data_IF_839968937106
#
_entry.id   IF_839968937106
#
_cell.length_a   1.000
_cell.length_b   1.000
_cell.length_c   1.000
_cell.angle_alpha   90.00
_cell.angle_beta   90.00
_cell.angle_gamma   90.00
#
_symmetry.space_group_name_H-M   'P 1'
#
loop_
_entity.id
_entity.type
_entity.pdbx_description
1 polymer ?
#
# COMPACT_ATOMS: atom_id res chain seq x y z
N UNK A 1 -66.98 12.46 -23.87
CA UNK A 1 -66.45 12.15 -22.16
C UNK A 1 -65.51 13.04 -21.74
N UNK A 2 -65.51 12.98 -20.72
CA UNK A 2 -65.16 14.00 -19.85
C UNK A 2 -63.66 14.15 -19.72
N UNK A 3 -62.79 15.11 -19.71
CA UNK A 3 -61.35 15.00 -19.18
C UNK A 3 -61.56 14.78 -17.68
N UNK A 4 -60.28 14.31 -17.19
CA UNK A 4 -59.63 14.36 -15.87
C UNK A 4 -58.52 13.90 -15.90
N UNK A 5 -57.50 14.78 -15.80
CA UNK A 5 -56.22 14.45 -15.72
C UNK A 5 -55.62 14.64 -13.96
N UNK A 6 -55.48 13.94 -13.12
CA UNK A 6 -54.87 14.08 -12.35
C UNK A 6 -53.80 14.04 -12.11
N UNK A 7 -53.04 15.49 -12.20
CA UNK A 7 -51.86 15.62 -11.60
C UNK A 7 -51.17 15.39 -10.23
N UNK A 8 -50.67 14.45 -9.87
CA UNK A 8 -50.10 13.79 -8.61
C UNK A 8 -48.91 14.78 -8.52
N UNK A 9 -48.64 15.70 -7.55
CA UNK A 9 -47.55 16.82 -7.18
C UNK A 9 -47.07 15.70 -6.37
N UNK A 10 -46.03 14.84 -6.22
CA UNK A 10 -45.48 14.20 -5.36
C UNK A 10 -44.63 15.19 -4.93
N UNK A 11 -44.39 16.12 -3.81
CA UNK A 11 -43.67 16.52 -3.47
C UNK A 11 -42.43 15.76 -3.21
N UNK A 12 -41.25 16.60 -3.80
CA UNK A 12 -39.77 15.41 -3.54
C UNK A 12 -39.38 16.66 -1.92
N UNK A 13 -40.26 15.79 -1.18
CA UNK A 13 -38.95 16.21 0.36
C UNK A 13 -37.51 15.51 -0.09
N UNK A 14 -36.91 16.12 -0.74
CA UNK A 14 -35.34 16.58 -0.43
C UNK A 14 -34.90 16.32 1.12
N UNK A 15 -34.44 15.10 1.61
CA UNK A 15 -34.20 14.47 2.45
C UNK A 15 -32.69 15.18 2.44
N UNK A 16 -31.85 16.11 3.25
CA UNK A 16 -30.30 15.94 3.10
C UNK A 16 -29.75 14.40 2.83
N UNK A 17 -29.52 14.04 1.90
CA UNK A 17 -28.51 13.13 2.04
C UNK A 17 -27.73 13.66 3.29
N UNK A 18 -27.46 13.19 4.23
CA UNK A 18 -26.08 12.73 5.24
C UNK A 18 -25.32 12.26 4.79
N UNK A 19 -23.97 13.05 3.96
CA UNK A 19 -22.93 12.00 3.72
C UNK A 19 -22.49 11.47 4.55
N UNK A 20 -21.93 10.07 4.27
CA UNK A 20 -21.24 9.52 5.34
C UNK A 20 -20.43 9.52 6.15
N UNK A 21 -20.21 9.90 7.05
CA UNK A 21 -19.64 10.11 8.23
C UNK A 21 -17.83 9.17 8.03
N UNK A 22 -16.58 9.83 7.93
CA UNK A 22 -14.80 9.87 7.26
C UNK A 22 -15.09 7.95 7.61
N UNK A 23 -15.58 8.12 9.10
CA UNK A 23 -15.54 6.46 9.57
C UNK A 23 -16.30 5.53 8.78
N UNK A 24 -17.24 5.65 8.55
CA UNK A 24 -18.26 4.87 7.58
C UNK A 24 -18.06 4.63 6.13
N UNK A 25 -17.31 6.15 5.44
CA UNK A 25 -16.59 5.59 4.52
C UNK A 25 -15.11 4.75 4.76
N UNK A 26 -14.32 4.58 5.50
CA UNK A 26 -12.94 3.91 5.68
C UNK A 26 -13.75 2.35 5.68
N UNK A 27 -14.39 2.32 6.69
CA UNK A 27 -15.23 1.00 6.79
C UNK A 27 -16.05 -0.07 5.35
N UNK A 28 -16.71 1.14 4.49
CA UNK A 28 -16.60 0.63 3.55
C UNK A 28 -15.91 0.45 2.48
N UNK A 29 -14.74 1.29 2.89
CA UNK A 29 -14.11 1.00 1.72
C UNK A 29 -12.76 -0.23 2.01
N UNK A 30 -12.67 -0.46 3.49
CA UNK A 30 -12.27 -1.77 3.94
C UNK A 30 -13.15 -2.90 3.83
N UNK A 31 -13.96 -2.79 3.78
CA UNK A 31 -15.22 -4.43 3.51
C UNK A 31 -15.12 -4.73 1.73
N UNK A 32 -14.88 -3.70 1.18
CA UNK A 32 -14.89 -3.50 -0.32
C UNK A 32 -13.85 -4.08 -0.61
N UNK A 33 -12.39 -3.66 -0.12
CA UNK A 33 -10.83 -4.10 -0.25
C UNK A 33 -11.16 -5.54 -0.06
N UNK A 34 -11.37 -5.99 1.16
CA UNK A 34 -11.02 -7.13 1.52
C UNK A 34 -12.13 -8.25 0.62
N UNK A 35 -12.91 -8.40 0.55
CA UNK A 35 -13.34 -8.88 -0.45
C UNK A 35 -13.50 -8.83 -1.79
N UNK A 36 -12.82 -8.14 -2.74
CA UNK A 36 -12.93 -7.67 -3.94
C UNK A 36 -11.34 -7.57 -4.78
N UNK A 37 -10.08 -6.86 -3.65
CA UNK A 37 -9.35 -6.87 -4.13
C UNK A 37 -7.69 -7.17 -4.07
N UNK A 38 -7.02 -7.19 -5.52
CA UNK A 38 -5.75 -7.64 -5.48
C UNK A 38 -4.97 -7.71 -3.91
N UNK A 39 -4.33 -8.60 -3.12
CA UNK A 39 -3.57 -7.83 -2.13
C UNK A 39 -2.21 -8.48 -2.21
N UNK A 40 -1.47 -6.54 -2.10
CA UNK A 40 -0.09 -7.16 -1.95
C UNK A 40 1.03 -6.90 -0.69
N UNK A 41 1.43 -7.62 -0.83
CA UNK A 41 2.56 -7.03 0.61
C UNK A 41 4.35 -7.04 0.91
N UNK A 42 5.07 -6.01 0.88
CA UNK A 42 6.22 -5.46 0.78
C UNK A 42 6.42 -4.84 1.57
N UNK A 43 8.12 -5.81 2.54
CA UNK A 43 8.92 -4.96 3.69
C UNK A 43 9.69 -3.43 2.85
N UNK A 44 9.26 -2.11 3.51
CA UNK A 44 10.10 -1.31 3.24
C UNK A 44 10.21 -0.74 4.77
N UNK A 45 11.55 -0.24 4.84
CA UNK A 45 11.87 0.12 6.23
C UNK A 45 12.03 -0.45 7.40
N UNK A 46 11.90 -2.09 7.22
CA UNK A 46 11.82 -2.87 8.34
C UNK A 46 10.73 -3.25 8.66
N UNK A 47 9.74 -2.49 7.91
CA UNK A 47 7.95 -3.20 8.18
C UNK A 47 7.57 -3.68 7.05
N UNK A 48 6.71 -4.96 7.08
CA UNK A 48 5.99 -5.27 6.31
C UNK A 48 4.57 -4.33 5.53
N UNK A 49 4.67 -4.06 4.50
CA UNK A 49 3.27 -2.98 4.46
C UNK A 49 2.53 -3.71 3.37
N UNK A 50 1.28 -3.78 3.61
CA UNK A 50 -0.01 -4.46 2.85
C UNK A 50 -0.81 -3.12 2.32
N UNK A 51 -0.53 -3.59 0.90
CA UNK A 51 -1.93 -2.77 0.06
C UNK A 51 -2.91 -3.65 -0.60
N UNK A 52 -4.49 -2.65 -0.96
CA UNK A 52 -5.38 -4.11 -1.51
C UNK A 52 -5.09 -2.64 -2.96
N UNK A 53 -5.33 -3.38 -3.96
CA UNK A 53 -4.88 -2.61 -5.61
C UNK A 53 -6.43 -3.57 -6.20
N UNK A 54 -6.56 -2.41 -7.26
CA UNK A 54 -7.58 -1.67 -8.54
C UNK A 54 -6.62 -1.61 -9.30
N UNK A 55 -5.86 -2.02 -9.77
CA UNK A 55 -4.56 -1.52 -11.02
C UNK A 55 -3.70 -0.71 -9.99
N UNK A 56 -4.44 0.64 -9.24
CA UNK A 56 -3.35 1.21 -7.95
C UNK A 56 -3.52 0.83 -6.53
N UNK A 57 -3.30 1.45 -5.91
CA UNK A 57 -3.59 1.13 -4.35
C UNK A 57 -4.84 2.00 -4.42
N UNK A 58 -5.81 1.06 -3.29
CA UNK A 58 -7.35 1.69 -2.83
C UNK A 58 -7.29 2.07 -1.11
N UNK A 59 -6.06 1.24 -0.72
CA UNK A 59 -5.88 0.87 1.03
C UNK A 59 -4.39 0.25 0.87
N UNK A 60 -3.34 1.16 1.34
CA UNK A 60 -2.17 1.12 2.06
C UNK A 60 -2.40 1.07 3.87
N UNK A 61 -2.14 -0.50 4.14
CA UNK A 61 -1.82 -0.63 5.59
C UNK A 61 -0.49 -0.36 5.79
N UNK A 62 -0.02 0.20 6.85
CA UNK A 62 1.75 0.92 7.63
C UNK A 62 1.26 -0.29 9.09
N UNK A 63 2.30 -0.78 9.89
CA UNK A 63 2.18 -1.26 10.84
C UNK A 63 3.31 -0.51 11.78
N UNK A 64 2.67 0.02 13.00
CA UNK A 64 3.63 0.95 13.63
C UNK A 64 3.86 0.12 14.83
N UNK A 65 5.34 -0.17 14.55
CA UNK A 65 5.98 -0.93 15.19
C UNK A 65 6.64 -0.42 16.75
N UNK A 66 7.23 -0.58 17.85
CA UNK A 66 7.54 -0.11 18.63
C UNK A 66 9.10 -0.25 18.72
N UNK A 67 9.89 0.15 19.89
CA UNK A 67 10.91 0.00 19.96
C UNK A 67 11.59 -1.41 20.05
N UNK A 68 10.82 -2.22 20.58
CA UNK A 68 11.20 -3.41 20.50
C UNK A 68 10.68 -4.74 19.57
N UNK A 69 10.04 -4.33 18.91
CA UNK A 69 9.58 -4.53 17.02
C UNK A 69 8.36 -4.77 17.66
N UNK A 70 7.77 -4.52 18.51
CA UNK A 70 5.95 -5.09 18.26
C UNK A 70 5.10 -4.04 18.00
N UNK A 71 3.73 -5.24 17.89
CA UNK A 71 3.15 -4.15 17.06
C UNK A 71 2.11 -3.14 18.08
N UNK A 72 2.22 -1.98 17.75
CA UNK A 72 1.38 -1.29 18.69
C UNK A 72 0.09 -0.29 17.95
N UNK A 73 0.07 -0.67 16.60
CA UNK A 73 -1.28 -0.09 15.49
C UNK A 73 -0.99 -0.25 14.38
N UNK A 74 -1.77 0.53 13.52
CA UNK A 74 -1.51 0.93 12.06
C UNK A 74 -2.37 1.54 11.84
N UNK A 75 -1.62 2.33 10.46
CA UNK A 75 -1.91 3.80 9.76
C UNK A 75 -2.82 3.12 8.38
N UNK A 76 -3.78 3.23 8.15
CA UNK A 76 -4.31 3.21 6.77
C UNK A 76 -4.11 4.21 5.87
N UNK A 77 -4.41 4.07 4.89
CA UNK A 77 -4.25 5.36 3.82
C UNK A 77 -4.88 5.08 2.66
N UNK A 78 -5.99 5.61 2.19
CA UNK A 78 -7.22 5.36 1.71
C UNK A 78 -7.09 5.92 0.03
N UNK A 79 -7.21 5.86 -0.83
CA UNK A 79 -7.18 6.38 -2.36
C UNK A 79 -8.67 6.38 -2.89
N UNK A 80 -9.08 7.45 -3.65
CA UNK A 80 -10.21 6.95 -4.64
C UNK A 80 -9.15 7.49 -6.37
N UNK A 81 -9.82 6.99 -7.10
CA UNK A 81 -9.00 7.46 -8.32
C UNK A 81 -7.53 7.82 -8.05
N UNK A 82 -6.58 6.60 -7.32
CA UNK A 82 -5.26 6.73 -7.43
C UNK A 82 -4.57 8.02 -6.44
N UNK A 83 -5.95 9.18 -5.80
CA UNK A 83 -5.72 10.06 -5.31
C UNK A 83 -5.80 9.99 -3.56
N UNK A 84 -5.09 10.41 -2.75
CA UNK A 84 -5.33 10.31 -1.30
C UNK A 84 -6.81 11.24 -0.94
N UNK A 85 -7.35 10.15 -0.24
CA UNK A 85 -9.12 10.37 0.24
C UNK A 85 -8.39 10.62 1.69
N UNK A 86 -7.98 9.89 2.57
CA UNK A 86 -8.22 9.68 3.66
C UNK A 86 -7.07 8.92 4.37
N UNK A 87 -6.56 9.51 5.60
CA UNK A 87 -5.91 8.43 6.65
C UNK A 87 -6.35 8.31 7.88
N UNK A 88 -6.33 7.16 8.08
CA UNK A 88 -7.10 6.75 9.80
C UNK A 88 -5.39 6.23 10.52
N UNK A 89 -5.14 6.91 11.50
CA UNK A 89 -4.00 6.43 12.34
C UNK A 89 -5.07 5.83 13.59
N UNK A 90 -3.99 5.49 14.51
CA UNK A 90 -4.61 4.81 15.88
C UNK A 90 -5.34 6.08 16.88
N UNK A 91 -4.99 7.21 17.05
CA UNK A 91 -5.51 8.43 17.31
C UNK A 91 -5.51 9.62 16.17
N UNK A 92 -6.48 9.40 15.39
CA UNK A 92 -6.72 10.67 14.32
C UNK A 92 -6.80 9.92 12.81
N UNK A 93 -7.90 10.40 11.97
CA UNK A 93 -8.53 10.65 10.74
C UNK A 93 -8.48 11.82 10.40
N UNK A 94 -8.03 11.75 8.67
CA UNK A 94 -8.11 13.00 8.30
C UNK A 94 -8.48 12.63 6.95
N UNK A 95 -9.37 13.45 6.54
CA UNK A 95 -10.22 13.22 5.10
C UNK A 95 -9.51 15.05 4.11
N UNK A 96 -9.15 14.46 2.96
CA UNK A 96 -8.87 15.15 1.86
C UNK A 96 -10.01 15.42 0.85
N UNK A 97 -10.04 16.51 0.09
CA UNK A 97 -11.16 16.91 -0.92
C UNK A 97 -10.05 16.37 -2.38
N UNK A 98 -10.57 16.39 -3.45
CA UNK A 98 -10.60 15.84 -4.88
C UNK A 98 -9.19 17.18 -5.21
N UNK A 99 -8.68 18.17 -4.60
CA UNK A 99 -7.69 18.95 -4.87
C UNK A 99 -6.65 18.62 -4.14
N UNK A 100 -6.62 17.54 -3.09
CA UNK A 100 -5.15 17.08 -2.23
C UNK A 100 -5.21 18.08 -1.27
N UNK A 101 -6.33 19.31 -0.57
CA UNK A 101 -6.49 19.67 0.54
C UNK A 101 -6.77 19.45 1.72
N UNK A 102 -6.35 19.12 3.20
CA UNK A 102 -6.95 18.33 3.97
C UNK A 102 -7.66 19.37 4.97
N UNK A 103 -9.22 18.92 5.17
CA UNK A 103 -10.30 19.03 5.51
C UNK A 103 -11.02 19.34 6.91
N UNK A 104 -10.34 17.79 6.81
CA UNK A 104 -10.68 17.68 8.35
C UNK A 104 -9.55 16.89 9.10
N UNK A 105 -9.44 17.35 10.62
CA UNK A 105 -8.66 16.28 11.59
C UNK A 105 -9.43 16.13 12.80
N UNK A 106 -9.92 14.53 12.70
CA UNK A 106 -10.47 14.28 13.94
C UNK A 106 -10.04 13.37 14.73
N UNK A 107 -10.50 13.24 15.91
CA UNK A 107 -9.09 12.75 17.22
C UNK A 107 -10.12 11.17 16.63
N UNK A 108 -9.87 10.38 17.92
CA UNK A 108 -10.06 8.89 18.12
C UNK A 108 -11.20 8.63 18.25
N UNK A 109 -12.25 9.40 18.51
CA UNK A 109 -13.64 9.51 18.68
C UNK A 109 -14.07 10.05 17.32
N UNK A 110 -13.33 10.59 16.05
CA UNK A 110 -14.16 11.27 15.30
C UNK A 110 -15.09 12.59 15.08
N UNK A 111 -14.53 13.47 16.62
CA UNK A 111 -14.80 14.53 16.30
C UNK A 111 -13.42 15.13 16.05
N UNK A 112 -14.07 16.77 15.49
CA UNK A 112 -12.79 17.37 15.44
C UNK A 112 -11.78 18.08 16.43
N UNK A 113 -10.55 17.57 15.97
CA UNK A 113 -9.72 17.65 17.02
C UNK A 113 -9.33 19.13 17.33
N UNK A 114 -8.95 18.72 18.76
CA UNK A 114 -9.15 20.44 19.63
C UNK A 114 -7.85 20.69 19.36
N UNK A 115 -7.69 21.98 19.59
CA UNK A 115 -6.76 22.98 19.25
C UNK A 115 -5.90 22.81 17.89
N UNK A 116 -6.43 22.25 16.93
CA UNK A 116 -5.74 22.15 15.22
C UNK A 116 -5.55 23.65 14.80
N UNK A 117 -4.40 24.45 14.51
CA UNK A 117 -4.32 25.65 14.10
C UNK A 117 -4.14 25.54 12.23
N UNK A 118 -4.51 26.50 11.97
CA UNK A 118 -3.87 26.27 10.24
C UNK A 118 -3.06 25.74 9.66
N UNK A 119 -1.91 26.46 10.89
CA UNK A 119 -0.30 25.98 10.08
C UNK A 119 0.05 24.42 10.86
N UNK A 120 -0.90 23.81 11.73
CA UNK A 120 -0.85 22.46 12.20
C UNK A 120 -1.48 21.60 10.73
N UNK A 121 -2.47 22.46 10.06
CA UNK A 121 -2.79 21.33 9.22
C UNK A 121 -2.43 21.51 8.08
N UNK A 122 -1.50 22.44 7.59
CA UNK A 122 -0.77 22.75 6.04
C UNK A 122 0.33 21.60 6.66
N UNK A 123 1.14 21.48 7.61
CA UNK A 123 2.13 20.85 7.71
C UNK A 123 1.76 19.52 7.68
N UNK A 124 0.25 18.91 8.17
CA UNK A 124 0.03 17.81 8.09
C UNK A 124 -0.39 17.30 6.93
N UNK A 125 -1.01 17.67 5.92
CA UNK A 125 -1.41 18.17 4.67
C UNK A 125 -0.17 17.20 3.91
N UNK A 126 0.85 18.35 4.26
CA UNK A 126 2.21 18.21 3.19
C UNK A 126 3.01 16.66 3.45
N UNK A 127 2.98 16.28 4.91
CA UNK A 127 3.63 15.20 5.48
C UNK A 127 2.59 14.09 4.75
N UNK A 128 1.74 14.11 5.09
CA UNK A 128 0.67 12.78 5.02
C UNK A 128 0.51 12.61 3.48
N UNK A 129 0.42 13.51 1.94
CA UNK A 129 0.22 13.49 1.22
C UNK A 129 2.08 13.22 0.24
N UNK A 130 2.81 13.49 1.20
CA UNK A 130 4.73 12.99 1.04
C UNK A 130 4.36 11.46 1.14
N UNK A 131 4.04 10.87 2.58
CA UNK A 131 4.47 9.69 2.56
C UNK A 131 3.14 8.75 1.89
N UNK A 132 1.94 9.56 1.44
CA UNK A 132 1.21 8.65 1.03
C UNK A 132 1.53 8.18 -0.37
N UNK A 133 2.15 9.30 -0.99
CA UNK A 133 3.28 9.51 -2.55
C UNK A 133 4.38 8.49 -2.58
N UNK A 134 5.30 8.37 -1.27
CA UNK A 134 5.99 7.46 -1.21
C UNK A 134 5.72 6.06 -1.09
N UNK A 135 4.79 5.55 0.15
CA UNK A 135 3.90 4.56 0.11
C UNK A 135 3.04 4.11 -1.53
N UNK A 136 2.40 4.54 -1.96
CA UNK A 136 2.09 4.50 -3.37
C UNK A 136 3.20 3.51 -4.33
N UNK A 137 4.07 4.24 -4.55
CA UNK A 137 5.73 3.74 -5.21
C UNK A 137 5.97 2.54 -5.00
N UNK A 138 6.11 1.84 -4.10
CA UNK A 138 5.89 0.53 -3.46
C UNK A 138 5.54 -0.54 -4.22
N UNK A 139 3.76 -0.30 -4.39
CA UNK A 139 3.10 -0.75 -5.50
C UNK A 139 2.95 -0.64 -6.44
N UNK A 140 3.60 0.42 -7.28
CA UNK A 140 3.98 0.22 -8.92
C UNK A 140 4.62 -0.80 -9.34
N UNK A 141 3.88 -1.17 -10.38
CA UNK A 141 4.24 -2.61 -11.04
C UNK A 141 6.07 -1.97 -11.53
N UNK A 142 6.93 -3.46 -11.18
CA UNK A 142 8.35 -3.12 -11.90
C UNK A 142 8.74 -3.12 -12.94
N UNK A 143 9.58 -2.76 -13.60
CA UNK A 143 10.09 -2.85 -14.86
C UNK A 143 10.33 -4.31 -15.46
N UNK A 144 10.79 -5.11 -14.48
CA UNK A 144 10.89 -6.81 -14.78
C UNK A 144 9.26 -7.10 -14.65
N UNK A 145 8.19 -7.00 -14.14
CA UNK A 145 6.88 -7.22 -14.31
C UNK A 145 6.29 -6.18 -15.34
N UNK A 146 6.43 -5.07 -15.92
CA UNK A 146 6.09 -4.93 -16.64
C UNK A 146 6.31 -5.60 -18.34
N UNK A 147 8.01 -5.95 -18.30
CA UNK A 147 8.56 -6.83 -19.35
C UNK A 147 8.04 -8.10 -19.39
N UNK A 148 7.74 -8.44 -18.68
CA UNK A 148 7.19 -9.85 -18.54
C UNK A 148 5.52 -9.64 -18.85
N UNK A 149 4.94 -8.70 -18.49
CA UNK A 149 3.80 -8.54 -19.04
C UNK A 149 3.49 -8.53 -20.17
N UNK A 150 4.37 -7.73 -21.07
CA UNK A 150 4.52 -7.79 -22.88
C UNK A 150 5.13 -8.32 -23.49
N UNK A 151 5.30 -9.90 -22.84
CA UNK A 151 5.90 -10.61 -23.33
C UNK A 151 7.08 -10.48 -23.77
N UNK A 152 8.15 -9.08 -23.16
CA UNK A 152 9.39 -9.27 -23.58
C UNK A 152 10.43 -10.22 -22.93
N UNK A 153 10.04 -11.23 -22.18
CA UNK A 153 10.68 -12.27 -21.91
C UNK A 153 10.55 -13.47 -22.10
N UNK A 154 11.61 -14.67 -22.27
CA UNK A 154 11.39 -15.96 -22.56
C UNK A 154 11.13 -17.21 -21.26
N UNK A 155 11.35 -16.48 -20.18
CA UNK A 155 11.20 -17.16 -19.24
C UNK A 155 9.82 -17.46 -18.88
N UNK A 156 10.14 -18.56 -17.62
CA UNK A 156 8.85 -18.93 -17.70
C UNK A 156 8.97 -20.25 -16.26
N UNK A 157 7.90 -20.92 -15.58
CA UNK A 157 7.72 -21.41 -14.48
C UNK A 157 8.99 -20.64 -13.14
N UNK A 158 9.83 -21.36 -12.81
CA UNK A 158 10.61 -21.23 -11.81
C UNK A 158 11.78 -20.35 -12.26
N UNK A 159 12.04 -20.09 -13.09
CA UNK A 159 12.89 -19.08 -13.60
C UNK A 159 12.16 -17.94 -13.65
N UNK A 160 11.31 -17.67 -14.21
CA UNK A 160 10.49 -16.32 -14.58
C UNK A 160 10.19 -15.62 -13.11
N UNK A 161 9.38 -16.90 -11.83
CA UNK A 161 9.29 -16.43 -10.84
C UNK A 161 10.48 -15.67 -9.98
N UNK A 162 11.89 -16.41 -10.09
CA UNK A 162 12.76 -15.92 -9.86
C UNK A 162 13.61 -14.70 -10.20
N UNK A 163 13.42 -14.26 -11.51
CA UNK A 163 13.74 -13.22 -12.54
C UNK A 163 12.76 -12.07 -11.92
N UNK A 164 11.48 -12.65 -11.52
CA UNK A 164 10.30 -11.24 -11.32
C UNK A 164 10.63 -10.97 -9.88
N UNK A 165 11.45 -12.03 -8.88
CA UNK A 165 11.29 -11.36 -7.32
C UNK A 165 12.76 -10.54 -7.15
N UNK A 166 13.58 -11.03 -8.30
CA UNK A 166 15.11 -9.98 -7.99
C UNK A 166 14.91 -8.78 -8.69
N UNK A 167 14.20 -8.81 -9.91
CA UNK A 167 13.67 -7.51 -10.12
C UNK A 167 13.05 -6.58 -9.12
N UNK A 168 11.89 -7.25 -8.71
CA UNK A 168 11.39 -6.10 -7.27
C UNK A 168 11.78 -5.95 -6.18
N UNK A 169 12.82 -6.64 -5.53
CA UNK A 169 13.74 -6.63 -4.73
C UNK A 169 14.84 -5.48 -4.58
N UNK A 170 15.34 -5.55 -6.10
CA UNK A 170 16.25 -4.45 -6.87
C UNK A 170 15.70 -2.71 -6.76
N UNK A 171 14.37 -2.98 -7.63
CA UNK A 171 14.08 -1.60 -7.45
C UNK A 171 12.91 -1.16 -6.05
N UNK A 172 12.88 -2.26 -4.89
CA UNK A 172 12.28 -1.49 -3.63
C UNK A 172 13.70 -1.45 -2.77
N UNK A 173 14.56 -2.29 -3.04
CA UNK A 173 15.61 -1.60 -2.17
C UNK A 173 16.55 -1.23 -2.14
N UNK A 174 16.57 0.08 -3.35
CA UNK A 174 17.51 0.58 -4.47
C UNK A 174 18.64 -0.23 -4.52
N UNK A 175 18.77 -1.68 -5.10
CA UNK A 175 19.67 -2.42 -5.18
C UNK A 175 20.50 -2.82 -6.95
N UNK A 176 20.94 -2.90 -7.52
CA UNK A 176 21.39 -3.16 -8.83
C UNK A 176 22.09 -4.81 -9.08
N UNK A 177 22.33 -5.12 -8.21
CA UNK A 177 22.67 -7.02 -8.37
C UNK A 177 21.99 -7.73 -7.25
N UNK A 178 21.37 -8.89 -7.51
CA UNK A 178 21.25 -10.04 -6.08
C UNK A 178 22.12 -11.02 -6.89
N UNK A 179 22.80 -11.98 -5.93
CA UNK A 179 23.61 -13.41 -5.71
C UNK A 179 22.90 -13.96 -5.08
N UNK A 180 23.02 -15.03 -5.24
CA UNK A 180 22.90 -16.36 -4.36
C UNK A 180 23.67 -17.41 -4.15
N UNK A 181 23.75 -18.49 -3.08
CA UNK A 181 24.10 -19.57 -3.10
C UNK A 181 22.97 -20.57 -3.54
N UNK A 182 23.30 -21.75 -4.17
CA UNK A 182 22.06 -22.64 -5.18
C UNK A 182 21.64 -23.56 -4.07
N UNK A 183 22.07 -24.08 -2.75
CA UNK A 183 21.85 -24.78 -1.51
C UNK A 183 20.86 -23.79 -0.74
N UNK A 184 20.61 -22.89 -0.55
CA UNK A 184 19.75 -21.21 0.19
C UNK A 184 18.91 -21.19 0.09
N UNK A 185 19.01 -20.64 -1.03
CA UNK A 185 17.48 -20.70 -2.15
C UNK A 185 16.62 -21.32 -3.39
N UNK A 186 15.69 -21.52 -2.30
CA UNK A 186 14.51 -22.40 -2.75
C UNK A 186 13.44 -21.74 -4.36
N UNK A 187 13.50 -22.20 -5.30
CA UNK A 187 13.23 -21.70 -6.61
C UNK A 187 11.72 -22.94 -6.68
N UNK A 188 10.92 -21.94 -7.07
CA UNK A 188 9.61 -22.69 -7.51
C UNK A 188 8.65 -21.78 -8.34
N UNK A 189 8.12 -22.13 -9.24
CA UNK A 189 6.77 -21.65 -9.64
C UNK A 189 5.87 -20.57 -9.20
N UNK A 190 5.88 -20.61 -8.34
CA UNK A 190 5.07 -19.66 -7.31
C UNK A 190 6.19 -18.79 -6.57
N UNK A 191 7.37 -18.70 -6.44
CA UNK A 191 7.86 -17.82 -5.78
C UNK A 191 9.80 -18.06 -5.33
N UNK A 192 10.21 -17.50 -4.70
CA UNK A 192 11.56 -18.11 -4.40
C UNK A 192 11.75 -17.77 -2.73
N UNK A 193 12.23 -18.42 -1.88
CA UNK A 193 12.08 -17.99 -0.33
C UNK A 193 13.59 -18.88 0.24
N UNK A 194 14.63 -18.08 0.65
CA UNK A 194 15.93 -18.14 0.91
C UNK A 194 16.52 -17.09 1.40
N UNK A 195 18.35 -17.22 1.23
CA UNK A 195 19.13 -16.25 1.57
C UNK A 195 19.37 -15.87 0.36
N UNK A 196 20.06 -14.28 0.21
CA UNK A 196 20.66 -13.60 -0.71
C UNK A 196 21.65 -12.54 -0.82
N UNK A 197 22.26 -12.39 -0.90
CA UNK A 197 23.43 -11.23 -1.18
C UNK A 197 22.55 -9.97 -2.40
N UNK A 198 22.07 -9.02 -2.01
CA UNK A 198 21.83 -7.93 -2.07
C UNK A 198 23.08 -6.78 -2.46
N UNK A 199 23.43 -6.20 -3.68
CA UNK A 199 24.34 -4.62 -3.61
C UNK A 199 23.39 -3.82 -3.64
N UNK A 200 23.84 -2.94 -2.77
CA UNK A 200 23.50 -1.28 -2.85
C UNK A 200 24.89 -0.82 -2.83
N UNK A 201 24.29 0.49 -2.72
CA UNK A 201 25.35 1.89 -2.40
C UNK A 201 26.64 1.80 -1.48
N UNK A 202 26.25 1.27 -0.26
CA UNK A 202 26.89 0.99 0.61
C UNK A 202 27.83 -0.31 0.59
N UNK A 203 27.37 -1.02 -0.15
CA UNK A 203 27.85 -2.72 -0.36
C UNK A 203 27.02 -3.47 -0.53
N UNK A 204 27.65 -4.95 -0.15
CA UNK A 204 26.83 -5.94 -0.08
C UNK A 204 26.24 -6.15 1.61
N UNK A 205 24.64 -6.47 1.45
CA UNK A 205 24.03 -6.84 2.21
C UNK A 205 23.05 -8.01 2.24
N UNK A 206 23.78 -9.11 3.28
CA UNK A 206 23.19 -10.30 3.01
C UNK A 206 21.64 -10.44 3.93
N UNK A 207 20.73 -11.16 2.95
CA UNK A 207 19.01 -10.96 3.25
C UNK A 207 18.46 -12.71 3.42
N UNK A 208 18.17 -12.64 4.40
CA UNK A 208 16.75 -13.32 4.37
C UNK A 208 15.63 -13.21 3.65
N UNK A 209 14.89 -13.70 2.50
CA UNK A 209 13.57 -12.91 2.25
C UNK A 209 12.90 -14.14 1.42
N UNK A 210 11.24 -14.15 1.38
CA UNK A 210 10.45 -14.59 0.85
C UNK A 210 9.59 -13.84 -0.22
N UNK A 211 9.63 -14.22 -1.37
CA UNK A 211 8.87 -13.87 -2.33
C UNK A 211 7.79 -14.87 -2.75
N UNK A 212 6.51 -14.32 -3.42
CA UNK A 212 5.55 -14.67 -3.86
C UNK A 212 5.59 -14.48 -5.12
N UNK A 213 4.58 -15.03 -6.45
CA UNK A 213 4.55 -14.37 -7.76
C UNK A 213 3.36 -15.14 -7.76
N UNK A 214 2.52 -14.13 -8.47
CA UNK A 214 0.87 -14.43 -9.66
C UNK A 214 1.16 -14.54 -10.81
N UNK A 215 1.28 -15.22 -11.51
CA UNK A 215 1.39 -14.90 -13.11
C UNK A 215 2.65 -14.22 -13.66
N UNK A 216 2.62 -12.53 -14.09
CA UNK A 216 3.64 -12.03 -14.19
C UNK A 216 3.69 -11.03 -13.01
N UNK A 217 3.46 -10.97 -11.64
CA UNK A 217 3.57 -9.94 -11.01
C UNK A 217 3.78 -10.61 -9.76
N UNK A 218 4.81 -9.81 -8.78
CA UNK A 218 5.11 -10.28 -7.57
C UNK A 218 3.84 -9.55 -6.51
N UNK A 219 3.14 -10.67 -5.73
CA UNK A 219 2.53 -10.43 -4.51
C UNK A 219 2.78 -10.02 -3.45
N UNK A 220 3.82 -10.96 -3.10
CA UNK A 220 4.89 -10.83 -1.74
C UNK A 220 6.16 -10.52 -1.89
N UNK A 221 6.53 -10.23 -1.19
CA UNK A 221 8.35 -9.57 -1.12
C UNK A 221 8.75 -9.11 0.10
N UNK A 222 8.93 -9.93 0.98
CA UNK A 222 9.30 -9.64 2.44
C UNK A 222 10.76 -10.04 2.96
N UNK A 223 11.47 -8.98 3.25
CA UNK A 223 13.25 -9.73 3.58
C UNK A 223 13.42 -9.19 5.11
N UNK A 224 14.45 -9.84 5.50
CA UNK A 224 15.08 -9.18 6.38
C UNK A 224 16.58 -9.15 6.58
N UNK A 225 17.91 -8.25 7.00
CA UNK A 225 19.35 -9.07 6.95
C UNK A 225 19.22 -9.63 8.08
N UNK A 226 20.29 -10.75 7.29
CA UNK A 226 20.76 -11.59 8.25
C UNK A 226 21.79 -11.88 9.58
N UNK A 227 21.62 -12.38 10.66
CA UNK A 227 21.99 -12.48 12.06
C UNK A 227 23.48 -12.16 11.56
N UNK A 228 24.41 -11.35 11.56
CA UNK A 228 25.49 -11.20 11.72
C UNK A 228 26.24 -10.09 10.60
N UNK A 229 24.90 -9.33 9.82
CA UNK A 229 25.37 -8.43 8.64
C UNK A 229 25.68 -7.27 9.08
N UNK A 230 25.19 -6.73 10.48
CA UNK A 230 25.58 -5.53 11.05
C UNK A 230 26.88 -5.82 11.60
N UNK A 231 28.42 -6.73 11.72
CA UNK A 231 29.17 -6.03 12.02
C UNK A 231 29.75 -4.85 11.75
N UNK A 232 29.88 -3.52 12.31
CA UNK A 232 30.60 -2.65 11.65
C UNK A 232 31.91 -3.10 11.20
N UNK A 233 32.82 -2.71 9.89
CA UNK A 233 34.00 -2.64 9.87
C UNK A 233 34.92 -1.87 10.34
#
# INVERSE_FOLDING_TARGET
MRNTAIALTLGFCSLPSLAASLAEQFTLMEKGAESALDTRQFSHDGVDIKAWIDGAPVIIAVPIMNELGKLEGESRYYFKGGKLFGVKEPAAQFAFDDSGKLTQWLDEKGQPAEFVSKMSMQQRQEWLTKRAAELSKLFVVSAAEQKAAKGGVKLKGADLAHWLCNGKLMDLAHGDKVIFEQDKLKIGEQGIEGEVSLRQDKGWQELSLKCEVQGTQVTRLTWQPLPGANKPQ
#
